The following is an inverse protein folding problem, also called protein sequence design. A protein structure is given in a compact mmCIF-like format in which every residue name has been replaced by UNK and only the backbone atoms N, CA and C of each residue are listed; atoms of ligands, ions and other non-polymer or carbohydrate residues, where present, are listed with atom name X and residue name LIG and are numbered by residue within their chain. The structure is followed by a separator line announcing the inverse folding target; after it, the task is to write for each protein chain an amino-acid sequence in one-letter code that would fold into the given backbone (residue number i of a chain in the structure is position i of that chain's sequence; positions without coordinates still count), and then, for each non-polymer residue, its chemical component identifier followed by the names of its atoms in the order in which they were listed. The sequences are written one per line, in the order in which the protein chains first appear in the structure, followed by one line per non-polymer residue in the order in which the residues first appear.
data_IF_658403483381
#
_entry.id   IF_658403483381
#
_cell.length_a   1.000
_cell.length_b   1.000
_cell.length_c   1.000
_cell.angle_alpha   90.00
_cell.angle_beta   90.00
_cell.angle_gamma   90.00
#
_symmetry.space_group_name_H-M   'P 1'
#
loop_
_entity.id
_entity.type
_entity.pdbx_description
1 polymer ?
#
# COMPACT_ATOMS: atom_id res chain seq x y z
N UNK A 1 -22.18 -5.66 -14.01
CA UNK A 1 -21.27 -6.26 -13.19
C UNK A 1 -20.51 -7.18 -13.86
N UNK A 2 -20.44 -8.31 -14.07
CA UNK A 2 -19.83 -9.69 -14.73
C UNK A 2 -19.14 -8.80 -15.63
N UNK A 3 -19.16 -8.22 -17.12
CA UNK A 3 -18.43 -7.76 -18.16
C UNK A 3 -17.55 -7.09 -16.89
N UNK A 4 -17.48 -5.69 -16.35
CA UNK A 4 -17.27 -5.14 -15.56
C UNK A 4 -15.83 -5.46 -14.92
N UNK A 5 -16.49 -7.09 -13.85
CA UNK A 5 -15.40 -7.65 -12.80
C UNK A 5 -14.30 -8.07 -14.24
N UNK A 6 -15.20 -9.08 -15.33
CA UNK A 6 -13.98 -9.40 -16.02
C UNK A 6 -12.78 -8.21 -16.67
N UNK A 7 -13.37 -7.30 -17.11
CA UNK A 7 -12.67 -6.16 -17.59
C UNK A 7 -11.38 -5.35 -16.49
N UNK A 8 -11.87 -5.48 -15.27
CA UNK A 8 -10.99 -5.25 -14.03
C UNK A 8 -10.06 -6.10 -13.70
N UNK A 9 -10.59 -7.35 -13.95
CA UNK A 9 -9.56 -8.05 -13.60
C UNK A 9 -8.72 -8.24 -14.80
N UNK A 10 -8.82 -8.36 -15.90
CA UNK A 10 -7.99 -8.64 -17.23
C UNK A 10 -6.71 -7.16 -17.22
N UNK A 11 -7.58 -5.94 -17.05
CA UNK A 11 -6.64 -4.99 -16.54
C UNK A 11 -5.29 -5.36 -15.59
N UNK A 12 -5.98 -5.89 -14.44
CA UNK A 12 -5.38 -5.84 -13.37
C UNK A 12 -4.29 -6.68 -13.64
N UNK A 13 -4.31 -7.86 -14.29
CA UNK A 13 -3.80 -9.03 -14.91
C UNK A 13 -2.29 -8.51 -15.82
N UNK A 14 -2.89 -8.00 -16.29
CA UNK A 14 -1.67 -6.92 -17.52
C UNK A 14 -0.95 -6.08 -16.62
N UNK A 15 -1.47 -5.38 -15.69
CA UNK A 15 -0.32 -4.71 -14.67
C UNK A 15 0.62 -5.54 -14.21
N UNK A 16 -0.10 -6.82 -13.77
CA UNK A 16 1.14 -7.41 -12.41
C UNK A 16 1.64 -7.96 -13.45
N UNK A 17 1.65 -8.44 -14.58
CA UNK A 17 2.52 -9.03 -15.57
C UNK A 17 3.49 -8.48 -16.26
N UNK A 18 3.09 -6.87 -16.42
CA UNK A 18 3.82 -6.27 -16.79
C UNK A 18 4.57 -5.97 -15.99
N UNK A 19 5.04 -5.79 -14.41
CA UNK A 19 5.99 -5.86 -13.64
C UNK A 19 6.73 -7.09 -13.42
N UNK A 20 5.92 -7.82 -13.07
CA UNK A 20 6.24 -9.67 -13.04
C UNK A 20 7.30 -10.32 -13.55
N UNK A 21 7.13 -10.00 -15.11
CA UNK A 21 8.18 -10.53 -16.15
C UNK A 21 8.72 -9.99 -16.47
N UNK A 22 9.08 -8.92 -16.10
CA UNK A 22 10.43 -8.01 -16.74
C UNK A 22 11.15 -8.51 -14.93
N UNK A 23 10.48 -8.44 -14.10
CA UNK A 23 11.58 -8.50 -12.86
C UNK A 23 11.88 -9.77 -12.95
N UNK A 24 11.10 -11.06 -13.23
CA UNK A 24 11.67 -12.04 -13.56
C UNK A 24 12.93 -12.15 -14.77
N UNK A 25 12.61 -11.58 -16.04
CA UNK A 25 13.96 -11.45 -16.76
C UNK A 25 14.70 -10.57 -16.40
N UNK A 26 15.05 -10.04 -15.58
CA UNK A 26 16.18 -9.41 -15.14
C UNK A 26 17.00 -9.57 -14.20
N UNK A 27 16.33 -10.47 -13.24
CA UNK A 27 16.91 -11.41 -11.92
C UNK A 27 17.60 -12.54 -12.90
N UNK A 28 17.41 -12.94 -14.07
CA UNK A 28 18.20 -13.87 -14.63
C UNK A 28 19.23 -13.47 -15.34
N UNK A 29 19.84 -12.48 -15.48
CA UNK A 29 20.67 -11.81 -15.67
C UNK A 29 21.20 -10.96 -15.07
N UNK A 30 21.14 -10.75 -13.84
CA UNK A 30 21.36 -9.34 -12.74
C UNK A 30 20.64 -10.05 -11.21
N UNK A 31 22.11 -9.97 -10.55
CA UNK A 31 21.41 -10.32 -8.82
C UNK A 31 20.90 -9.13 -8.47
N UNK A 32 19.70 -9.32 -8.29
CA UNK A 32 18.68 -8.03 -7.36
C UNK A 32 18.98 -8.54 -5.89
N UNK A 33 19.12 -7.68 -5.02
CA UNK A 33 19.24 -8.02 -3.29
C UNK A 33 17.40 -8.13 -3.37
N UNK A 34 17.48 -9.15 -2.40
CA UNK A 34 15.63 -9.75 -1.75
C UNK A 34 15.11 -8.51 -1.29
N UNK A 35 15.77 -7.83 -0.38
CA UNK A 35 14.99 -6.52 -0.32
C UNK A 35 14.23 -5.54 -0.98
N UNK A 36 15.16 -5.20 -2.35
CA UNK A 36 14.85 -4.34 -3.09
C UNK A 36 14.05 -5.47 -3.94
N UNK A 37 13.75 -6.61 -4.65
CA UNK A 37 13.08 -7.60 -4.71
C UNK A 37 11.74 -7.20 -4.19
N UNK A 38 11.07 -7.12 -3.13
CA UNK A 38 10.40 -6.98 -1.70
C UNK A 38 9.52 -5.55 -2.31
N UNK A 39 10.45 -5.04 -2.51
CA UNK A 39 9.76 -3.67 -2.61
C UNK A 39 9.70 -3.29 -3.65
N UNK A 40 10.29 -3.76 -4.96
CA UNK A 40 9.53 -3.79 -6.40
C UNK A 40 8.16 -4.24 -5.93
N UNK A 41 7.82 -5.83 -5.48
CA UNK A 41 6.66 -6.02 -5.88
C UNK A 41 5.91 -5.29 -4.61
N UNK A 42 6.20 -5.06 -3.67
CA UNK A 42 5.51 -3.88 -2.45
C UNK A 42 4.37 -3.01 -3.47
N UNK A 43 5.57 -2.16 -3.92
CA UNK A 43 4.97 -1.17 -4.76
C UNK A 43 4.24 -1.11 -6.42
N UNK A 44 4.55 -2.30 -6.64
CA UNK A 44 3.69 -3.21 -7.78
C UNK A 44 2.12 -3.10 -7.29
N UNK A 45 1.80 -4.18 -5.83
CA UNK A 45 0.59 -3.88 -5.17
C UNK A 45 0.09 -2.98 -4.99
N UNK A 46 0.94 -1.79 -3.99
CA UNK A 46 0.69 -0.62 -4.12
C UNK A 46 -0.10 0.23 -5.17
N UNK A 47 0.99 0.40 -6.63
CA UNK A 47 0.26 1.29 -7.68
C UNK A 47 -1.03 0.24 -8.15
N UNK A 48 -1.66 -0.88 -7.96
CA UNK A 48 -2.66 -1.49 -8.38
C UNK A 48 -3.97 -0.87 -7.21
N UNK A 49 -4.01 -0.10 -6.51
CA UNK A 49 -5.16 1.19 -6.36
C UNK A 49 -5.55 1.62 -7.07
N UNK A 50 -4.67 2.11 -8.57
CA UNK A 50 -5.23 2.75 -9.37
C UNK A 50 -6.31 1.81 -10.22
N UNK A 51 -5.87 0.48 -10.61
CA UNK A 51 -6.64 -0.31 -11.30
C UNK A 51 -7.68 -0.62 -10.37
N UNK A 52 -7.40 -1.03 -9.33
CA UNK A 52 -8.56 -1.08 -8.42
C UNK A 52 -10.08 0.03 -8.23
N UNK A 53 -9.44 1.20 -8.40
CA UNK A 53 -10.46 2.25 -8.12
C UNK A 53 -10.65 2.81 -10.05
N UNK A 54 -9.34 2.57 -10.88
CA UNK A 54 -10.27 3.64 -12.45
C UNK A 54 -10.25 2.31 -13.65
N UNK A 55 -10.14 0.98 -13.42
CA UNK A 55 -10.97 -0.23 -14.06
C UNK A 55 -12.06 -0.74 -14.01
N UNK A 56 -12.59 -0.49 -12.80
CA UNK A 56 -13.62 -0.90 -12.36
C UNK A 56 -14.57 1.01 -12.55
N UNK A 57 -15.81 0.44 -12.68
CA UNK A 57 -16.95 1.75 -12.30
C UNK A 57 -17.49 2.03 -11.28
N UNK A 58 -17.44 1.00 -10.65
CA UNK A 58 -18.22 0.76 -8.93
C UNK A 58 -17.49 0.21 -8.08
N UNK A 59 -17.86 0.16 -6.72
CA UNK A 59 -16.82 0.23 -5.52
C UNK A 59 -17.38 -1.34 -5.78
N UNK A 60 -18.88 -1.78 -5.52
CA UNK A 60 -18.99 -2.89 -5.13
C UNK A 60 -18.41 -4.05 -6.31
N UNK A 61 -18.47 -3.69 -7.29
CA UNK A 61 -17.90 -4.25 -8.26
C UNK A 61 -16.50 -4.85 -7.83
N UNK A 62 -15.20 -3.36 -8.02
CA UNK A 62 -14.26 -3.65 -7.34
C UNK A 62 -13.86 -4.13 -6.35
N UNK A 63 -14.63 -4.36 -4.72
CA UNK A 63 -14.69 -4.95 -3.71
C UNK A 63 -14.89 -6.25 -3.93
N UNK A 64 -15.99 -6.76 -4.67
CA UNK A 64 -16.28 -7.89 -4.60
C UNK A 64 -15.59 -9.02 -5.72
N UNK A 65 -14.62 -8.45 -6.54
CA UNK A 65 -13.41 -8.97 -7.68
C UNK A 65 -12.65 -8.81 -6.57
N UNK A 66 -12.04 -7.66 -5.90
CA UNK A 66 -10.52 -8.24 -5.06
C UNK A 66 -10.69 -9.54 -4.04
N UNK A 67 -12.44 -9.42 -3.54
CA UNK A 67 -12.95 -10.70 -2.50
C UNK A 67 -12.67 -11.92 -3.08
N UNK A 68 -12.82 -12.16 -4.34
CA UNK A 68 -13.00 -13.45 -4.86
C UNK A 68 -11.80 -13.66 -5.49
N UNK A 69 -10.87 -12.50 -5.40
CA UNK A 69 -9.41 -12.86 -5.81
C UNK A 69 -8.85 -13.20 -5.07
N UNK A 70 -8.52 -12.42 -3.96
CA UNK A 70 -8.42 -13.76 -2.48
C UNK A 70 -8.43 -14.31 -2.61
N UNK A 71 -9.81 -14.79 -2.63
CA UNK A 71 -10.25 -16.03 -2.28
C UNK A 71 -9.45 -17.22 -3.02
N UNK A 72 -9.13 -17.23 -4.71
CA UNK A 72 -9.22 -17.67 -5.91
C UNK A 72 -7.69 -18.37 -5.50
N UNK A 73 -6.55 -16.92 -5.39
CA UNK A 73 -5.29 -16.45 -5.02
C UNK A 73 -4.80 -17.39 -3.94
N UNK A 74 -5.64 -17.43 -2.89
CA UNK A 74 -5.03 -17.87 -1.16
C UNK A 74 -5.03 -19.59 -1.48
N UNK A 75 -5.61 -20.69 -2.25
CA UNK A 75 -5.45 -22.39 -1.91
C UNK A 75 -4.11 -22.23 -3.54
N UNK A 76 -4.77 -21.45 -4.62
CA UNK A 76 -3.36 -21.08 -5.59
C UNK A 76 -1.99 -20.90 -5.07
N UNK A 77 -1.62 -20.02 -4.34
CA UNK A 77 -0.17 -19.47 -3.58
C UNK A 77 0.04 -21.03 -2.72
N UNK A 78 -1.07 -21.41 -2.10
CA UNK A 78 -0.53 -22.48 -0.92
C UNK A 78 -0.54 -24.09 -1.73
N UNK A 79 -0.84 -23.96 -2.95
CA UNK A 79 -0.47 -25.05 -3.18
C UNK A 79 1.03 -25.19 -4.37
N UNK A 80 1.75 -23.75 -4.80
CA UNK A 80 3.15 -23.31 -5.39
C UNK A 80 4.06 -22.96 -4.62
N UNK A 81 3.49 -22.27 -3.04
CA UNK A 81 4.62 -22.25 -2.53
C UNK A 81 5.22 -23.29 -1.89
N UNK A 82 4.91 -24.65 -1.83
CA UNK A 82 5.70 -25.98 -2.09
C UNK A 82 7.46 -25.83 -3.23
N UNK A 83 6.54 -24.96 -3.95
CA UNK A 83 7.87 -25.20 -4.93
C UNK A 83 9.23 -24.71 -4.89
N UNK A 84 10.65 -24.61 -5.08
CA UNK A 84 11.47 -24.15 -4.76
C UNK A 84 12.22 -22.79 -5.42
N UNK A 85 11.36 -22.99 -6.42
CA UNK A 85 11.79 -21.15 -7.71
C UNK A 85 10.55 -20.03 -6.72
N UNK A 86 9.14 -20.62 -6.26
CA UNK A 86 8.40 -19.32 -5.12
C UNK A 86 9.11 -18.83 -4.44
N UNK A 87 10.24 -19.18 -3.45
CA UNK A 87 10.28 -18.44 -2.26
C UNK A 87 11.64 -17.71 -3.36
N UNK A 88 12.60 -17.94 -4.04
CA UNK A 88 13.52 -17.45 -4.68
C UNK A 88 12.84 -16.17 -5.76
N UNK A 89 11.87 -16.33 -6.91
CA UNK A 89 11.46 -15.35 -7.15
C UNK A 89 10.53 -14.20 -6.28
N UNK A 90 10.08 -14.73 -5.59
CA UNK A 90 8.94 -13.74 -4.51
C UNK A 90 10.13 -13.18 -3.70
N UNK A 91 11.16 -13.77 -3.00
CA UNK A 91 11.99 -12.95 -1.70
C UNK A 91 11.03 -13.31 -0.68
N UNK A 92 10.60 -14.47 -0.95
CA UNK A 92 10.32 -14.69 0.76
C UNK A 92 10.93 -14.83 1.86
N UNK A 93 10.60 -14.39 3.05
CA UNK A 93 11.65 -14.48 4.21
C UNK A 93 11.20 -15.78 4.91
N UNK A 94 9.61 -15.91 5.18
CA UNK A 94 9.50 -17.08 5.65
C UNK A 94 7.95 -17.77 4.93
N UNK A 95 7.87 -19.17 5.32
CA UNK A 95 6.66 -19.80 4.28
C UNK A 95 5.56 -19.44 4.57
N UNK A 96 4.68 -18.95 3.61
CA UNK A 96 3.44 -18.31 3.82
C UNK A 96 3.34 -16.50 3.75
N UNK A 97 4.53 -16.39 3.96
CA UNK A 97 4.40 -14.67 4.45
C UNK A 97 3.54 -14.33 3.32
N UNK A 98 3.88 -14.48 2.04
CA UNK A 98 3.50 -13.95 0.60
C UNK A 98 1.79 -14.11 0.98
N UNK A 99 1.37 -15.01 1.15
CA UNK A 99 0.01 -15.16 1.26
C UNK A 99 -1.11 -14.80 2.14
N UNK A 100 -0.71 -14.67 3.07
CA UNK A 100 -0.80 -13.63 3.98
C UNK A 100 -0.87 -12.46 4.00
N UNK A 101 0.29 -11.85 3.81
CA UNK A 101 0.60 -10.13 3.40
C UNK A 101 -0.35 -9.95 1.81
N UNK A 102 -0.93 -10.84 1.09
CA UNK A 102 -1.64 -10.71 0.01
C UNK A 102 -3.33 -10.58 0.75
N UNK A 103 -3.68 -11.39 1.38
CA UNK A 103 -5.21 -11.64 2.04
C UNK A 103 -5.50 -10.16 3.02
N UNK A 104 -4.09 -10.05 3.96
CA UNK A 104 -4.37 -8.86 4.24
C UNK A 104 -4.37 -7.70 3.45
N UNK A 105 -3.52 -7.33 2.49
CA UNK A 105 -3.57 -6.34 1.39
C UNK A 105 -5.08 -6.29 0.53
N UNK A 106 -6.02 -6.97 0.33
CA UNK A 106 -7.09 -7.28 -0.07
C UNK A 106 -8.30 -6.81 0.91
N UNK A 107 -7.89 -7.79 1.88
CA UNK A 107 -9.20 -7.08 3.31
C UNK A 107 -9.35 -5.66 3.30
N UNK A 108 -7.55 -4.76 3.10
CA UNK A 108 -7.66 -3.48 3.43
C UNK A 108 -8.22 -2.83 2.37
N UNK A 109 -7.86 -3.18 0.93
CA UNK A 109 -8.45 -2.28 -0.59
C UNK A 109 -10.16 -2.43 -0.32
N UNK A 110 -10.38 -3.83 -0.03
CA UNK A 110 -12.12 -3.71 0.23
C UNK A 110 -12.64 -3.38 1.29
N UNK A 111 -11.99 -3.07 2.29
CA UNK A 111 -12.62 -2.06 3.39
C UNK A 111 -12.86 -0.43 2.99
N UNK A 112 -11.15 -0.26 2.34
CA UNK A 112 -11.36 1.10 2.19
C UNK A 112 -11.94 1.52 0.80
N UNK A 113 -12.57 0.48 0.04
CA UNK A 113 -13.48 0.89 -1.27
C UNK A 113 -14.96 0.57 -0.59
N UNK A 114 -14.85 0.00 0.29
CA UNK A 114 -16.39 -0.31 0.77
C UNK A 114 -16.46 1.42 1.25
N UNK A 115 -15.86 1.75 2.49
CA UNK A 115 -15.79 2.60 3.52
C UNK A 115 -16.08 3.67 2.41
N UNK A 116 -15.05 4.24 1.81
CA UNK A 116 -14.26 5.62 1.31
C UNK A 116 -15.01 6.05 -0.29
N UNK A 117 -15.31 4.94 -0.91
CA UNK A 117 -15.94 4.94 -2.19
C UNK A 117 -17.82 4.47 -2.49
N UNK A 118 -18.11 3.44 -1.27
CA UNK A 118 -19.33 3.31 -1.09
C UNK A 118 -19.93 3.79 -0.14
N UNK A 119 -19.82 3.96 1.22
CA UNK A 119 -20.30 4.81 1.66
C UNK A 119 -20.14 6.53 2.09
N UNK A 120 -19.13 6.74 1.54
CA UNK A 120 -18.83 8.40 1.70
C UNK A 120 -18.53 9.04 0.18
N UNK A 121 -19.23 7.84 -0.76
CA UNK A 121 -19.25 8.87 -1.94
C UNK A 121 -18.32 8.71 -2.69
N UNK A 122 -18.94 9.01 -3.90
CA UNK A 122 -17.19 8.98 -5.36
C UNK A 122 -16.53 10.52 -4.94
N UNK A 123 -16.79 10.92 -4.47
CA UNK A 123 -15.98 12.35 -4.08
C UNK A 123 -14.97 11.87 -2.69
N UNK A 124 -15.29 10.92 -2.43
CA UNK A 124 -14.00 10.48 -1.31
C UNK A 124 -13.01 9.74 -1.35
N UNK A 125 -13.43 8.87 -2.99
CA UNK A 125 -12.53 7.74 -3.45
C UNK A 125 -10.90 8.31 -3.27
N UNK A 126 -10.61 9.46 -4.02
CA UNK A 126 -8.92 10.18 -3.61
C UNK A 126 -8.18 9.45 -2.18
N UNK A 127 -9.24 9.65 -1.10
CA UNK A 127 -8.21 9.16 0.32
C UNK A 127 -7.69 7.78 0.23
N UNK A 128 -8.62 7.03 -0.54
CA UNK A 128 -7.91 5.17 -0.89
C UNK A 128 -6.69 5.80 -1.54
N UNK A 129 -6.30 6.39 -2.41
CA UNK A 129 -4.89 6.49 -2.93
C UNK A 129 -4.28 7.45 -2.14
N UNK A 130 -4.40 8.40 -1.75
CA UNK A 130 -3.38 9.28 -0.92
C UNK A 130 -3.38 8.11 1.01
N UNK A 131 -4.04 7.34 1.06
CA UNK A 131 -3.69 6.55 1.96
C UNK A 131 -2.65 5.17 1.43
N UNK A 132 -3.07 4.40 0.55
CA UNK A 132 -2.55 3.28 -0.01
C UNK A 132 -0.98 3.98 -0.29
N UNK A 133 -1.01 4.78 -1.52
CA UNK A 133 0.09 5.60 -1.40
C UNK A 133 1.58 5.89 -0.39
N UNK A 134 0.79 6.55 0.75
CA UNK A 134 1.51 7.17 2.05
C UNK A 134 2.13 5.80 2.54
N UNK A 135 1.05 4.93 2.95
CA UNK A 135 1.54 3.29 3.19
C UNK A 135 2.85 2.93 2.41
N UNK A 136 2.48 2.46 1.35
CA UNK A 136 3.57 1.73 0.29
C UNK A 136 4.91 2.33 0.24
N UNK A 137 4.05 3.55 -0.29
CA UNK A 137 5.83 4.51 -0.97
C UNK A 137 6.73 4.59 0.56
N UNK A 138 5.83 5.03 1.44
CA UNK A 138 6.22 5.20 2.55
C UNK A 138 7.87 3.91 3.50
N UNK A 139 6.81 2.61 3.41
CA UNK A 139 7.21 1.24 3.90
C UNK A 139 8.21 0.86 3.08
N UNK A 140 8.22 1.24 1.93
CA UNK A 140 9.49 1.02 0.91
C UNK A 140 10.81 1.60 1.21
N UNK A 141 10.36 2.65 1.38
CA UNK A 141 11.29 4.45 2.14
C UNK A 141 12.44 3.79 3.58
N UNK A 142 11.58 3.18 4.09
CA UNK A 142 11.48 3.04 5.62
C UNK A 142 12.51 2.04 5.40
N UNK A 143 11.98 0.72 4.88
CA UNK A 143 12.84 -0.30 4.50
C UNK A 143 14.41 -0.18 3.97
N UNK A 144 14.52 0.25 2.63
CA UNK A 144 15.59 0.68 1.74
C UNK A 144 16.53 1.53 2.81
N UNK A 145 15.93 2.80 3.31
CA UNK A 145 17.01 3.40 3.85
C UNK A 145 16.89 3.09 5.75
N UNK A 146 16.90 2.00 5.87
CA UNK A 146 16.66 2.05 7.61
C UNK A 146 17.90 0.56 7.43
N UNK A 147 17.54 -0.17 6.22
CA UNK A 147 18.53 -1.27 5.98
C UNK A 147 19.72 -0.28 5.28
N UNK A 148 19.89 0.19 4.29
CA UNK A 148 21.10 0.85 4.26
C UNK A 148 21.81 1.91 4.81
N UNK A 149 21.08 2.97 5.57
CA UNK A 149 21.82 3.95 5.98
C UNK A 149 21.47 3.72 7.66
N UNK A 150 20.73 2.63 8.02
CA UNK A 150 20.02 2.52 9.48
C UNK A 150 21.21 2.67 10.77
N UNK A 151 21.45 3.31 11.07
CA UNK A 151 22.63 3.60 12.62
C UNK A 151 21.75 3.32 13.46
N UNK A 152 20.86 3.76 14.09
CA UNK A 152 20.20 4.59 15.82
C UNK A 152 18.97 3.28 15.44
N UNK A 153 19.39 2.11 16.22
CA UNK A 153 17.88 1.60 16.41
C UNK A 153 17.20 1.99 17.30
N UNK A 154 15.75 1.45 17.15
CA UNK A 154 14.56 1.95 17.94
C UNK A 154 14.51 1.03 18.77
N UNK A 155 14.71 0.96 20.39
CA UNK A 155 14.20 -0.49 20.97
C UNK A 155 13.46 0.21 22.52
N UNK A 156 11.88 -0.17 21.79
CA UNK A 156 10.91 -0.62 23.00
C UNK A 156 10.42 -1.98 22.69
N UNK A 157 9.81 -1.87 24.22
CA UNK A 157 8.19 -3.17 24.60
C UNK A 157 7.87 -3.24 23.09
N UNK A 158 7.41 -2.20 22.54
CA UNK A 158 6.03 -1.92 21.53
C UNK A 158 6.74 -2.29 20.30
N UNK A 159 7.92 -2.26 20.30
CA UNK A 159 8.56 -2.31 18.88
C UNK A 159 8.62 -3.55 18.15
N UNK A 160 8.38 -3.89 17.24
CA UNK A 160 8.74 -5.47 16.49
C UNK A 160 9.95 -4.73 15.74
N UNK A 161 11.13 -6.14 15.87
CA UNK A 161 12.36 -6.02 15.09
C UNK A 161 13.68 -5.18 14.98
N UNK A 162 14.01 -4.78 14.11
CA UNK A 162 15.25 -3.88 13.74
C UNK A 162 14.63 -2.27 13.24
N UNK A 163 14.12 -1.70 13.56
CA UNK A 163 13.46 -0.45 13.18
C UNK A 163 14.49 0.21 13.54
N UNK A 164 14.35 1.71 12.50
CA UNK A 164 15.59 2.46 13.10
C UNK A 164 15.20 3.83 12.95
N UNK A 165 15.99 4.99 13.71
CA UNK A 165 15.37 6.31 13.11
C UNK A 165 15.40 6.97 11.89
N UNK A 166 16.06 6.64 10.96
CA UNK A 166 16.50 6.87 9.99
C UNK A 166 15.43 6.43 9.10
N UNK A 167 15.31 4.46 8.87
CA UNK A 167 13.60 4.14 8.75
C UNK A 167 12.40 4.85 8.77
N UNK A 168 11.94 5.15 10.45
CA UNK A 168 11.03 6.14 10.68
C UNK A 168 10.73 7.10 10.15
N UNK A 169 11.91 8.59 10.15
CA UNK A 169 12.25 9.26 9.07
C UNK A 169 12.07 9.53 7.87
N UNK A 170 12.52 8.05 7.03
CA UNK A 170 12.37 8.14 5.74
C UNK A 170 10.93 7.71 5.76
N UNK A 171 10.10 7.18 6.45
CA UNK A 171 8.48 6.83 5.99
C UNK A 171 8.01 8.08 6.25
N UNK A 172 8.19 9.38 7.20
CA UNK A 172 7.63 10.19 7.57
C UNK A 172 7.75 11.10 6.09
N UNK A 173 9.10 11.17 5.92
CA UNK A 173 9.10 12.19 4.25
C UNK A 173 8.51 11.91 3.27
N UNK A 174 8.80 10.42 2.76
CA UNK A 174 8.49 10.22 1.49
C UNK A 174 6.52 9.78 1.77
N UNK A 175 6.19 9.77 3.02
CA UNK A 175 4.44 9.80 3.21
C UNK A 175 3.91 11.16 3.11
N UNK A 176 4.66 11.92 3.77
CA UNK A 176 4.35 13.46 3.32
C UNK A 176 4.49 13.70 1.81
N UNK A 177 5.26 13.43 1.50
CA UNK A 177 5.34 13.68 -0.13
C UNK A 177 3.98 12.90 -1.00
N UNK A 178 3.93 11.81 -0.52
CA UNK A 178 2.48 11.16 -1.38
C UNK A 178 1.34 12.13 -1.05
N UNK A 179 1.13 11.75 0.59
CA UNK A 179 -0.03 12.90 0.90
C UNK A 179 -0.07 14.31 0.05
N UNK A 180 0.73 15.00 0.28
CA UNK A 180 0.91 16.11 -0.77
C UNK A 180 0.53 16.31 -1.93
N UNK A 181 1.11 15.00 -2.91
CA UNK A 181 1.21 14.91 -3.97
C UNK A 181 -0.04 14.91 -4.08
N UNK A 182 -0.74 13.82 -3.82
CA UNK A 182 -2.29 13.27 -4.13
C UNK A 182 -3.16 14.17 -3.65
N UNK A 183 -3.03 14.35 -2.69
CA UNK A 183 -4.21 15.66 -2.19
C UNK A 183 -4.15 16.97 -3.35
N UNK A 184 -2.74 17.48 -3.83
CA UNK A 184 -2.89 18.72 -4.62
C UNK A 184 -3.24 18.09 -6.03
N UNK A 185 -2.83 17.14 -6.57
CA UNK A 185 -3.75 16.70 -7.60
C UNK A 185 -5.14 16.47 -7.89
N UNK A 186 -5.94 15.72 -6.45
CA UNK A 186 -7.44 15.30 -6.42
C UNK A 186 -8.25 16.12 -5.75
N UNK A 187 -7.60 17.02 -4.68
CA UNK A 187 -8.73 17.71 -4.22
C UNK A 187 -8.61 19.69 -4.84
N UNK A 188 -7.66 19.99 -5.37
CA UNK A 188 -8.15 20.91 -6.28
C UNK A 188 -7.57 22.56 -4.91
N UNK A 189 -6.79 22.03 -3.75
CA UNK A 189 -6.78 23.19 -2.94
C UNK A 189 -5.24 23.64 -3.38
N UNK A 190 -5.26 24.78 -2.18
CA UNK A 190 -4.05 25.81 -2.59
C UNK A 190 -2.75 24.50 -1.74
N UNK A 191 -1.73 24.86 -2.68
CA UNK A 191 -0.59 23.85 -2.24
C UNK A 191 -0.24 24.20 -0.69
N UNK A 192 -0.25 25.11 -0.34
CA UNK A 192 0.28 25.12 1.59
C UNK A 192 -1.24 24.60 1.92
N UNK A 193 -2.21 24.68 1.70
CA UNK A 193 -3.33 23.54 2.51
C UNK A 193 -2.68 22.29 2.00
N UNK A 194 -2.71 21.41 1.02
CA UNK A 194 -2.30 20.22 0.57
C UNK A 194 -0.63 19.63 1.54
N UNK A 195 -0.05 21.07 1.87
CA UNK A 195 1.43 21.03 2.57
C UNK A 195 0.94 20.59 3.55
N UNK A 196 -0.09 21.41 4.55
CA UNK A 196 -0.22 21.52 5.75
C UNK A 196 -0.92 19.64 6.32
N UNK A 197 -2.01 19.43 4.97
CA UNK A 197 -2.28 17.83 5.48
C UNK A 197 -1.18 16.82 5.67
N UNK A 198 -0.33 16.92 4.51
CA UNK A 198 0.33 16.06 4.59
C UNK A 198 1.56 16.24 6.21
N UNK A 199 1.66 17.62 6.39
CA UNK A 199 2.55 17.46 7.77
C UNK A 199 1.83 16.84 8.86
N UNK A 200 0.29 17.19 8.96
CA UNK A 200 -0.20 16.83 10.22
C UNK A 200 -0.76 15.31 10.19
N UNK A 201 -0.82 14.53 8.98
CA UNK A 201 -1.00 12.88 8.64
C UNK A 201 0.42 12.22 8.68
N UNK A 202 1.15 12.89 7.88
CA UNK A 202 2.74 11.76 7.65
C UNK A 202 3.06 11.17 9.14
N UNK A 203 2.58 11.88 10.18
CA UNK A 203 3.07 11.03 11.29
C UNK A 203 2.70 10.38 11.75
N UNK A 204 1.17 10.15 11.64
CA UNK A 204 0.44 8.96 11.89
C UNK A 204 0.59 7.67 10.92
N UNK A 205 1.09 8.00 9.40
CA UNK A 205 1.53 6.53 9.04
C UNK A 205 3.19 6.30 9.20
N UNK A 206 3.91 7.22 10.24
CA UNK A 206 5.31 6.98 10.57
C UNK A 206 5.12 6.09 11.94
N UNK A 207 4.38 6.71 12.90
CA UNK A 207 4.26 6.18 14.48
C UNK A 207 3.37 4.88 14.02
N UNK A 208 2.29 4.52 13.36
CA UNK A 208 1.52 3.49 12.98
C UNK A 208 2.45 2.33 12.13
N UNK A 209 3.76 2.74 11.28
CA UNK A 209 4.29 1.52 10.97
C UNK A 209 5.02 1.18 11.90
N UNK A 210 5.22 1.59 13.23
CA UNK A 210 6.67 1.99 14.11
C UNK A 210 6.18 0.71 14.72
N UNK A 211 5.03 1.42 15.43
CA UNK A 211 4.40 0.37 16.32
C UNK A 211 3.42 -0.88 16.13
N UNK A 212 3.12 -1.03 14.77
CA UNK A 212 2.44 -1.98 14.08
C UNK A 212 3.43 -3.26 14.46
N UNK A 213 3.02 -4.55 14.38
CA UNK A 213 3.33 -5.74 14.20
C UNK A 213 2.91 -7.08 13.71
N UNK A 214 3.54 -7.83 13.43
CA UNK A 214 3.30 -9.13 12.37
C UNK A 214 3.32 -8.79 10.85
N UNK A 215 3.58 -7.72 10.57
CA UNK A 215 2.99 -7.19 8.96
C UNK A 215 1.55 -6.60 9.14
N UNK A 216 1.11 -6.68 10.15
CA UNK A 216 -0.12 -5.95 9.83
C UNK A 216 -0.33 -4.32 9.51
N UNK A 217 1.03 -3.64 9.31
CA UNK A 217 1.38 -2.05 8.65
C UNK A 217 0.43 -1.77 7.32
N UNK A 218 0.41 -3.40 7.04
CA UNK A 218 -0.35 -3.31 5.52
C UNK A 218 -2.28 -3.18 5.55
N UNK A 219 -2.50 -3.02 6.66
CA UNK A 219 -3.88 -2.62 7.16
C UNK A 219 -3.96 -1.17 7.77
N UNK A 220 -3.43 -1.20 8.90
CA UNK A 220 -2.92 -0.43 10.33
C UNK A 220 -2.71 0.44 9.77
N UNK A 221 -1.97 1.12 8.41
CA UNK A 221 -1.33 2.18 7.91
C UNK A 221 -2.62 2.96 7.15
N UNK A 222 -2.65 2.46 5.98
CA UNK A 222 -3.74 2.91 5.11
C UNK A 222 -4.82 3.40 6.13
N UNK A 223 -5.48 2.60 6.82
CA UNK A 223 -6.85 2.96 7.59
C UNK A 223 -6.60 3.87 8.85
N UNK A 224 -5.03 4.29 9.33
CA UNK A 224 -5.16 5.26 9.90
C UNK A 224 -4.67 6.65 9.37
N UNK A 225 -4.42 6.73 7.81
CA UNK A 225 -3.91 7.55 7.46
C UNK A 225 -5.25 7.86 6.56
N UNK A 226 -5.94 7.26 6.59
CA UNK A 226 -7.40 7.43 5.57
C UNK A 226 -8.20 8.12 6.70
N UNK A 227 -8.48 7.77 7.43
CA UNK A 227 -9.08 8.20 8.50
C UNK A 227 -8.83 9.35 9.42
N UNK A 228 -7.22 9.83 9.22
CA UNK A 228 -6.38 10.94 9.67
C UNK A 228 -6.80 12.21 8.66
N UNK A 229 -6.68 11.52 7.23
CA UNK A 229 -7.03 12.68 6.07
C UNK A 229 -8.19 13.12 6.17
N UNK A 230 -9.06 11.96 6.41
CA UNK A 230 -10.86 12.59 6.48
C UNK A 230 -11.27 13.37 7.80
N UNK A 231 -10.62 13.93 8.32
CA UNK A 231 -10.68 14.11 10.11
C UNK A 231 -9.86 16.01 9.38
N UNK A 232 -9.07 15.61 9.40
CA UNK A 232 -8.26 16.94 8.91
C UNK A 232 -8.38 17.75 7.57
N UNK A 233 -9.56 17.10 6.77
CA UNK A 233 -10.57 17.48 5.44
C UNK A 233 -11.40 18.19 6.03
N UNK A 234 -11.88 17.27 6.82
CA UNK A 234 -13.65 17.86 7.80
C UNK A 234 -13.39 19.36 8.33
N UNK A 235 -12.35 19.21 9.02
CA UNK A 235 -11.96 20.31 9.92
C UNK A 235 -11.85 21.70 9.17
N UNK A 236 -10.68 21.03 7.94
CA UNK A 236 -10.35 22.44 7.26
C UNK A 236 -11.35 22.90 6.38
N UNK A 237 -12.52 22.24 5.82
CA UNK A 237 -13.50 22.39 5.49
C UNK A 237 -14.50 23.19 5.96
N UNK A 238 -14.59 23.34 7.31
CA UNK A 238 -15.51 24.45 8.74
C UNK A 238 -14.71 25.54 8.69
N UNK A 239 -13.28 25.47 7.94
CA UNK A 239 -12.85 26.97 8.13
C UNK A 239 -13.10 27.79 6.78
N UNK A 240 -13.58 27.07 5.52
CA UNK A 240 -13.76 27.18 4.02
C UNK A 240 -12.42 27.40 3.49
N UNK A 241 -11.69 26.15 3.97
CA UNK A 241 -10.36 25.90 3.32
C UNK A 241 -10.27 24.62 2.24
#
# INVERSE_FOLDING_TARGET
MLQESLHGLTVLLGYLLAVVVPLALVKRFVEIPSELTRKILHLMITGSVFVWLYAFSTWYASAFSAAVLAALLYPLLTLIERLPWYSKVLAERRLGEVKKSMVVFFLMMVILMTVFWGWLGPDSKYIIVVAVLAWGCGDAAAALVGKTFGRYYLTSRFIEGKKTVEGTASMYAVSLVAIFITTLLYTGKPWFVCLAIGLLVAPTSALVELYTRRGMDTITVPLAVAGAVSVVLRVLGRFGM
#
